data_IF_016921228343
#
_entry.id   IF_016921228343
#
_cell.length_a   1.000
_cell.length_b   1.000
_cell.length_c   1.000
_cell.angle_alpha   90.00
_cell.angle_beta   90.00
_cell.angle_gamma   90.00
#
_symmetry.space_group_name_H-M   'P 1'
#
loop_
_entity.id
_entity.type
_entity.pdbx_description
1 polymer ?
#
# COMPACT_ATOMS: atom_id res chain seq x y z
N UNK A 1 1.60 19.70 -36.94
CA UNK A 1 0.52 20.40 -36.06
C UNK A 1 -0.64 19.04 -35.79
N UNK A 2 -0.38 18.69 -34.65
CA UNK A 2 -0.75 19.23 -33.56
C UNK A 2 -2.07 18.25 -32.95
N UNK A 3 -2.68 17.68 -32.05
CA UNK A 3 -1.58 18.00 -30.79
C UNK A 3 -1.25 16.07 -29.63
N UNK A 4 -0.51 15.79 -29.25
CA UNK A 4 0.21 15.34 -28.01
C UNK A 4 -0.43 15.78 -27.26
N UNK A 5 -1.84 15.01 -26.71
CA UNK A 5 -3.03 15.30 -25.19
C UNK A 5 -1.94 14.78 -24.14
N UNK A 6 -1.51 16.34 -23.84
CA UNK A 6 -0.72 16.10 -22.57
C UNK A 6 -1.34 16.40 -21.13
N UNK A 7 -2.62 15.90 -21.32
CA UNK A 7 -3.08 15.80 -19.60
C UNK A 7 -2.94 14.42 -18.93
N UNK A 8 -1.98 13.82 -19.43
CA UNK A 8 -1.97 12.46 -18.24
C UNK A 8 -0.38 12.85 -17.39
N UNK A 9 -1.34 13.62 -16.20
CA UNK A 9 -0.02 13.41 -15.42
C UNK A 9 0.19 12.22 -15.26
N UNK A 10 1.22 11.72 -15.63
CA UNK A 10 2.42 10.62 -15.36
C UNK A 10 2.26 10.01 -14.08
N UNK A 11 1.14 9.34 -13.62
CA UNK A 11 0.93 8.18 -12.62
C UNK A 11 2.51 7.90 -12.59
N UNK A 12 3.16 7.97 -11.78
CA UNK A 12 4.48 7.14 -11.27
C UNK A 12 3.87 5.62 -11.20
N UNK A 13 5.16 4.76 -12.23
CA UNK A 13 4.53 3.27 -12.14
C UNK A 13 4.77 2.70 -10.60
N UNK A 14 3.73 2.10 -10.29
CA UNK A 14 4.08 0.90 -9.27
C UNK A 14 4.17 0.20 -9.86
N UNK A 15 5.46 -0.70 -9.86
CA UNK A 15 5.97 -1.83 -10.33
C UNK A 15 5.86 -2.91 -9.39
N UNK A 16 5.35 -4.36 -9.34
CA UNK A 16 5.98 -4.95 -7.87
C UNK A 16 6.43 -6.17 -9.62
N UNK A 17 7.70 -6.41 -9.10
CA UNK A 17 8.54 -7.75 -9.97
C UNK A 17 8.22 -7.51 -11.83
N UNK A 18 8.15 -5.90 -11.64
CA UNK A 18 8.54 -5.79 -13.34
C UNK A 18 7.01 -5.60 -13.68
N UNK A 19 6.36 -5.86 -13.15
CA UNK A 19 4.87 -5.73 -13.59
C UNK A 19 4.21 -4.72 -12.95
N UNK A 20 3.56 -3.87 -13.56
CA UNK A 20 2.69 -2.59 -13.01
C UNK A 20 1.48 -2.56 -12.45
N UNK A 21 1.64 -2.25 -11.43
CA UNK A 21 0.44 -2.95 -10.35
C UNK A 21 -0.69 -1.13 -10.15
N UNK A 22 -0.27 0.29 -10.16
CA UNK A 22 0.13 0.94 -10.04
C UNK A 22 -2.03 1.27 -10.25
N UNK A 23 -2.37 0.74 -11.07
CA UNK A 23 -3.79 0.99 -11.60
C UNK A 23 -4.80 0.68 -10.45
N UNK A 24 -4.52 -0.04 -10.07
CA UNK A 24 -5.37 -0.94 -8.21
C UNK A 24 -4.59 -0.64 -7.17
N UNK A 25 -3.70 -0.39 -7.07
CA UNK A 25 -2.75 -0.32 -5.82
C UNK A 25 -2.07 0.79 -5.89
N UNK A 26 -1.67 0.78 -4.62
CA UNK A 26 -2.00 0.34 -3.30
C UNK A 26 -3.22 0.62 -2.85
N UNK A 27 -3.51 0.18 -1.92
CA UNK A 27 -4.78 0.21 -1.34
C UNK A 27 -4.77 1.69 -0.19
N UNK A 28 -5.86 2.33 -0.71
CA UNK A 28 -6.05 3.28 0.62
C UNK A 28 -5.79 2.82 1.93
N UNK A 29 -5.14 2.97 3.14
CA UNK A 29 -5.13 3.00 4.34
C UNK A 29 -6.11 3.43 5.36
N UNK A 30 -6.58 3.16 6.54
CA UNK A 30 -7.22 4.03 7.69
C UNK A 30 -6.49 3.04 9.11
N UNK A 31 -5.21 3.96 9.32
CA UNK A 31 -4.59 3.61 10.77
C UNK A 31 -5.27 3.97 11.74
N UNK A 32 -4.98 3.19 13.10
CA UNK A 32 -5.30 3.55 14.74
C UNK A 32 -4.04 4.05 15.04
N UNK A 33 -3.88 4.82 15.72
CA UNK A 33 -3.13 5.39 15.84
C UNK A 33 -3.00 5.94 17.82
N UNK A 34 -3.73 5.21 18.26
CA UNK A 34 -4.11 5.11 19.77
C UNK A 34 -5.04 6.52 20.02
N UNK A 35 -5.12 6.08 21.45
CA UNK A 35 -6.12 7.56 22.25
C UNK A 35 -5.14 9.03 22.49
N UNK A 36 -5.56 10.03 22.48
CA UNK A 36 -5.00 10.99 23.34
C UNK A 36 -5.01 11.36 24.09
N UNK A 37 -4.61 10.18 24.99
CA UNK A 37 -4.89 10.46 26.02
C UNK A 37 -3.08 10.03 27.50
N UNK A 38 -2.60 9.90 28.34
CA UNK A 38 -1.61 9.47 28.66
C UNK A 38 -1.23 8.40 28.78
N UNK A 39 -1.71 7.50 27.67
CA UNK A 39 -1.60 5.68 27.09
C UNK A 39 -0.30 6.21 26.43
N UNK A 40 0.39 5.38 25.78
CA UNK A 40 1.45 5.32 25.02
C UNK A 40 0.49 3.70 23.99
N UNK A 41 -0.09 3.30 24.28
CA UNK A 41 -0.61 1.93 24.06
C UNK A 41 -1.26 2.18 22.27
N UNK A 42 -0.97 1.27 21.54
CA UNK A 42 -0.77 1.42 19.89
C UNK A 42 -0.55 2.83 19.40
N UNK A 43 0.68 3.92 20.00
CA UNK A 43 1.53 4.90 19.36
C UNK A 43 2.35 4.75 19.45
N UNK A 44 3.37 5.70 18.30
CA UNK A 44 4.61 5.63 17.98
C UNK A 44 4.84 4.43 16.81
N UNK A 45 4.11 3.58 16.79
CA UNK A 45 4.63 2.29 15.60
C UNK A 45 4.85 2.81 14.32
N UNK A 46 5.66 1.79 13.72
CA UNK A 46 5.67 2.10 12.07
C UNK A 46 4.26 1.49 11.31
N UNK A 47 4.22 1.99 10.48
CA UNK A 47 3.07 1.70 9.51
C UNK A 47 3.73 1.11 7.72
N UNK A 48 4.74 1.01 7.72
CA UNK A 48 5.29 -0.11 6.63
C UNK A 48 5.72 0.79 5.75
N UNK A 49 5.61 2.33 5.53
CA UNK A 49 5.76 3.04 4.28
C UNK A 49 7.61 3.59 5.22
N UNK A 50 8.84 3.25 4.00
CA UNK A 50 8.09 3.29 2.39
C UNK A 50 8.56 1.73 1.83
N UNK A 51 8.74 0.61 2.65
CA UNK A 51 8.94 -0.49 2.18
C UNK A 51 7.66 -1.68 2.29
N UNK A 52 6.63 -1.18 2.32
CA UNK A 52 5.68 -2.21 2.52
C UNK A 52 4.56 -1.29 2.43
N UNK A 53 3.86 -2.00 1.26
CA UNK A 53 1.82 -1.26 0.68
C UNK A 53 1.06 -1.98 0.93
N UNK A 54 -0.35 -1.59 1.33
CA UNK A 54 -1.40 -2.51 1.62
C UNK A 54 -1.79 -2.82 0.38
N UNK A 55 -1.99 -4.19 0.06
CA UNK A 55 -2.73 -5.18 -0.95
C UNK A 55 -4.66 -4.40 -1.28
N UNK A 56 -4.54 -3.71 -2.21
CA UNK A 56 -6.04 -4.06 -3.09
C UNK A 56 -5.84 -5.21 -4.00
N UNK A 57 -6.66 -6.34 -3.17
CA UNK A 57 -6.73 -7.82 -3.83
C UNK A 57 -7.67 -7.57 -5.58
N UNK A 58 -6.33 -7.20 -7.48
CA UNK A 58 -6.69 -7.25 -8.16
C UNK A 58 -6.12 -8.84 -8.80
N UNK A 59 -6.86 -9.18 -10.12
CA UNK A 59 -6.40 -10.43 -10.65
C UNK A 59 -4.72 -10.24 -10.94
N UNK A 60 -3.93 -8.94 -11.11
CA UNK A 60 -2.92 -8.88 -11.44
C UNK A 60 -1.69 -8.83 -10.58
N UNK A 61 -1.91 -8.97 -9.31
CA UNK A 61 -0.46 -8.67 -8.46
C UNK A 61 0.21 -10.04 -8.73
N UNK A 62 1.15 -9.94 -9.32
CA UNK A 62 2.40 -11.24 -8.94
C UNK A 62 2.65 -11.45 -8.03
N UNK A 63 2.79 -12.68 -7.57
CA UNK A 63 3.58 -13.57 -6.48
C UNK A 63 2.32 -13.35 -5.28
N UNK A 64 1.37 -12.83 -5.20
CA UNK A 64 0.26 -12.69 -4.37
C UNK A 64 0.03 -13.67 -3.47
N UNK A 65 0.09 -15.18 -3.58
CA UNK A 65 -0.21 -16.12 -3.03
C UNK A 65 -1.47 -16.17 -2.43
N UNK A 66 -1.41 -16.32 -1.04
CA UNK A 66 -2.97 -16.27 0.32
C UNK A 66 -3.29 -14.86 0.95
N UNK A 67 -2.51 -13.90 0.09
CA UNK A 67 -2.39 -12.51 0.53
C UNK A 67 -4.43 -12.04 0.17
N UNK A 68 -4.62 -11.10 1.30
CA UNK A 68 -5.80 -10.83 1.12
C UNK A 68 -6.00 -9.00 1.25
N UNK A 69 -7.00 -8.64 0.79
CA UNK A 69 -7.42 -7.17 0.79
C UNK A 69 -6.33 -6.86 2.47
N UNK A 70 -5.72 -5.70 2.26
CA UNK A 70 -5.18 -5.30 3.50
C UNK A 70 -4.00 -5.87 3.78
N UNK A 71 -3.61 -6.96 3.31
CA UNK A 71 -2.45 -7.94 3.54
C UNK A 71 -1.50 -6.63 3.04
N UNK A 72 -0.29 -6.49 3.69
CA UNK A 72 1.06 -5.67 3.38
C UNK A 72 1.95 -6.71 1.89
N UNK A 73 2.80 -6.13 0.79
CA UNK A 73 3.34 -6.38 0.10
C UNK A 73 4.45 -4.89 -0.08
N UNK A 74 5.53 -5.86 -0.12
CA UNK A 74 6.92 -5.14 -1.18
C UNK A 74 6.92 -5.23 -2.65
N UNK A 75 7.44 -4.03 -3.27
CA UNK A 75 7.66 -4.16 -4.98
C UNK A 75 9.03 -4.71 -5.28
N UNK A 76 10.13 -4.59 -4.06
CA UNK A 76 11.00 -5.65 -4.34
C UNK A 76 11.70 -6.50 -3.25
N UNK A 77 11.66 -7.82 -3.73
CA UNK A 77 12.19 -9.10 -2.34
C UNK A 77 13.52 -8.80 -2.30
N UNK A 78 14.02 -8.87 -0.99
CA UNK A 78 15.39 -9.05 -0.59
C UNK A 78 15.48 -10.28 0.53
N UNK A 79 16.98 -10.52 0.72
CA UNK A 79 16.91 -11.77 1.92
C UNK A 79 16.01 -11.24 3.17
N UNK A 80 16.36 -9.85 3.53
CA UNK A 80 15.56 -9.05 4.56
C UNK A 80 14.40 -8.38 4.43
N UNK A 81 13.64 -8.63 3.43
CA UNK A 81 12.51 -8.03 3.10
C UNK A 81 11.40 -8.41 1.99
N UNK A 82 11.01 -9.53 2.22
CA UNK A 82 9.99 -10.07 1.16
C UNK A 82 8.08 -10.37 2.05
N UNK A 83 7.11 -10.45 1.53
CA UNK A 83 5.80 -10.58 1.75
C UNK A 83 5.47 -11.74 2.89
N UNK A 84 6.06 -12.76 2.98
CA UNK A 84 6.44 -13.60 4.04
C UNK A 84 6.96 -13.14 5.29
N UNK A 85 8.19 -12.17 5.46
CA UNK A 85 8.83 -11.98 6.41
C UNK A 85 8.01 -10.36 7.09
N UNK A 86 7.15 -11.27 8.17
CA UNK A 86 6.47 -10.71 9.18
C UNK A 86 7.13 -9.31 10.11
N UNK A 87 6.96 -8.07 9.39
CA UNK A 87 8.01 -7.12 10.33
C UNK A 87 7.05 -7.08 11.80
N UNK A 88 8.10 -7.67 12.53
CA UNK A 88 7.29 -7.71 14.18
C UNK A 88 7.02 -6.66 14.63
N UNK A 89 8.03 -5.40 13.83
CA UNK A 89 7.48 -3.92 14.60
C UNK A 89 6.46 -3.05 13.78
N UNK A 90 5.97 -3.64 13.16
CA UNK A 90 4.78 -2.83 12.13
C UNK A 90 3.05 -3.28 12.15
N UNK A 91 2.53 -2.29 12.04
CA UNK A 91 0.76 -2.32 12.32
C UNK A 91 0.24 -2.62 10.96
N UNK A 92 -0.53 -3.26 10.99
CA UNK A 92 -1.66 -3.57 9.67
C UNK A 92 -2.54 -2.17 9.60
N UNK A 93 -2.92 -2.21 8.60
CA UNK A 93 -4.39 -0.98 8.72
C UNK A 93 -5.24 -1.33 9.31
N UNK A 94 -5.93 -0.66 9.96
CA UNK A 94 -7.74 -0.84 10.55
C UNK A 94 -8.53 -1.29 9.18
N UNK A 95 -8.82 -0.30 8.26
CA UNK A 95 -9.27 -0.48 7.19
C UNK A 95 -8.66 -0.24 5.82
N UNK A 96 -9.42 -0.48 4.44
CA UNK A 96 -8.81 -0.35 3.55
C UNK A 96 -9.38 -0.44 2.26
N UNK A 97 -9.57 1.03 1.73
CA UNK A 97 -10.10 0.77 0.49
C UNK A 97 -9.38 1.17 -0.76
N UNK A 98 -10.44 0.92 -1.83
CA UNK A 98 -9.55 1.25 -3.42
C UNK A 98 -8.73 2.67 -3.36
N UNK A 99 -7.81 1.92 -4.58
CA UNK A 99 -6.78 2.61 -5.09
C UNK A 99 -7.27 4.47 -5.56
N UNK A 100 -6.72 5.55 -4.96
CA UNK A 100 -7.11 6.58 -5.97
C UNK A 100 -8.20 7.15 -5.00
N UNK A 101 -8.69 6.64 -4.07
CA UNK A 101 -9.95 7.12 -3.60
C UNK A 101 -9.60 7.93 -2.28
N UNK A 102 -9.12 9.29 -2.33
CA UNK A 102 -9.04 10.38 -2.11
C UNK A 102 -10.25 10.48 -1.25
N UNK A 103 -10.37 10.12 0.43
CA UNK A 103 -11.67 10.09 1.08
C UNK A 103 -11.87 11.48 1.50
N UNK A 104 -11.07 12.61 0.57
CA UNK A 104 -11.12 13.87 0.97
C UNK A 104 -12.48 15.25 0.52
N UNK A 105 -13.13 14.35 -0.85
CA UNK A 105 -13.68 15.08 -1.11
C UNK A 105 -15.31 14.37 -2.07
N UNK A 106 -16.00 14.15 -0.95
CA UNK A 106 -17.55 14.19 -1.87
C UNK A 106 -18.57 15.34 -1.60
#
# INVERSE_FOLDING_TARGET
MGATNSDRVAEEPLEKNGVDVHRDNPAGKLNFHGYLNVSSENQGVNYDYPNRFALWPAEKVPDRGSMKKGDQFTLTSSRTLDDTIRATSHVSPRFSSQAYNAPLDT
#
